data_IF_250464713471
#
_entry.id   IF_250464713471
#
_cell.length_a   1.000
_cell.length_b   1.000
_cell.length_c   1.000
_cell.angle_alpha   90.00
_cell.angle_beta   90.00
_cell.angle_gamma   90.00
#
_symmetry.space_group_name_H-M   'P 1'
#
loop_
_entity.id
_entity.type
_entity.pdbx_description
1 polymer ?
#
# COMPACT_ATOMS: atom_id res chain seq x y z
N UNK A 1 -2.39 9.89 -4.05
CA UNK A 1 -3.57 9.00 -4.00
C UNK A 1 -3.18 7.30 -4.40
N UNK A 2 -4.21 6.70 -4.21
CA UNK A 2 -3.65 5.15 -4.86
C UNK A 2 -3.41 4.74 -6.40
N UNK A 3 -4.25 5.77 -6.90
CA UNK A 3 -3.36 5.84 -8.47
C UNK A 3 -1.88 6.52 -8.66
N UNK A 4 -1.35 7.12 -8.09
CA UNK A 4 -0.62 7.81 -8.23
C UNK A 4 1.02 6.98 -7.81
N UNK A 5 0.74 6.35 -6.91
CA UNK A 5 1.35 5.47 -5.72
C UNK A 5 1.70 4.11 -7.10
N UNK A 6 0.75 3.80 -8.06
CA UNK A 6 1.10 2.57 -8.83
C UNK A 6 2.28 2.96 -9.98
N UNK A 7 2.18 4.52 -10.31
CA UNK A 7 3.30 4.77 -11.19
C UNK A 7 4.41 5.01 -10.49
N UNK A 8 4.65 5.23 -9.08
CA UNK A 8 5.72 4.98 -8.35
C UNK A 8 6.53 3.53 -8.79
N UNK A 9 5.07 2.62 -8.05
CA UNK A 9 6.08 1.08 -8.26
C UNK A 9 6.18 0.36 -8.97
N UNK A 10 5.60 0.67 -10.34
CA UNK A 10 5.77 0.54 -11.89
C UNK A 10 7.73 1.51 -12.18
N UNK A 11 7.63 2.38 -11.57
CA UNK A 11 9.43 3.09 -11.30
C UNK A 11 10.50 2.31 -11.05
N UNK A 12 9.66 2.42 -10.00
CA UNK A 12 10.87 1.25 -9.32
C UNK A 12 11.06 -0.09 -9.15
N UNK A 13 9.78 -0.84 -10.20
CA UNK A 13 10.14 -2.06 -10.80
C UNK A 13 10.96 -1.92 -12.30
N UNK A 14 10.47 -1.05 -12.76
CA UNK A 14 11.34 -0.61 -14.01
C UNK A 14 12.85 -0.54 -14.02
N UNK A 15 13.35 -0.54 -12.64
CA UNK A 15 14.61 -0.32 -12.10
C UNK A 15 14.89 -1.43 -11.45
N UNK A 16 14.48 -2.64 -11.60
CA UNK A 16 15.23 -4.04 -11.32
C UNK A 16 14.37 -3.98 -9.40
N UNK A 17 14.26 -3.21 -8.86
CA UNK A 17 13.27 -3.13 -7.29
C UNK A 17 12.54 -4.76 -7.68
N UNK A 18 12.62 -5.80 -7.05
CA UNK A 18 12.10 -6.87 -6.68
C UNK A 18 10.93 -7.11 -5.39
N UNK A 19 11.19 -6.48 -4.78
CA UNK A 19 10.31 -6.30 -3.23
C UNK A 19 9.97 -4.50 -3.10
N UNK A 20 8.79 -4.34 -2.45
CA UNK A 20 8.41 -2.86 -2.22
C UNK A 20 7.84 -3.15 -0.97
N UNK A 21 7.85 -2.30 -0.19
CA UNK A 21 7.15 -2.41 1.14
C UNK A 21 6.64 -0.96 0.91
N UNK A 22 5.45 -0.76 1.75
CA UNK A 22 4.73 0.61 1.85
C UNK A 22 4.49 0.75 3.45
N UNK A 23 4.58 2.26 3.71
CA UNK A 23 4.16 2.66 5.74
C UNK A 23 3.39 3.86 5.08
N UNK A 24 1.96 3.61 5.73
CA UNK A 24 1.08 4.44 5.65
C UNK A 24 0.65 5.55 7.07
N UNK A 25 0.51 6.93 7.42
CA UNK A 25 0.24 7.66 8.52
C UNK A 25 -0.72 8.20 8.18
N UNK A 26 -1.84 8.09 9.57
CA UNK A 26 -3.05 8.85 9.51
C UNK A 26 -3.81 8.25 7.98
N UNK A 27 -4.22 9.16 7.27
CA UNK A 27 -5.25 8.75 6.15
C UNK A 27 -4.16 7.89 5.05
N UNK A 28 -2.93 8.40 4.85
CA UNK A 28 -2.22 7.40 4.05
C UNK A 28 -1.85 6.45 4.18
N UNK A 29 -2.48 5.49 5.29
CA UNK A 29 -2.53 4.41 5.72
C UNK A 29 -3.98 3.58 4.78
N UNK A 30 -4.96 4.46 4.96
CA UNK A 30 -6.09 4.13 3.43
C UNK A 30 -5.31 3.79 2.14
N UNK A 31 -4.64 4.43 1.84
CA UNK A 31 -3.99 4.32 0.40
C UNK A 31 -3.18 2.64 0.91
N UNK A 32 -2.10 2.60 1.82
CA UNK A 32 -1.32 1.90 1.78
C UNK A 32 -2.29 0.06 2.09
N UNK A 33 -3.35 0.15 2.77
CA UNK A 33 -4.36 -0.82 2.37
C UNK A 33 -4.51 -0.93 1.28
N UNK A 34 -5.69 -0.49 0.35
CA UNK A 34 -5.93 -0.61 -1.17
C UNK A 34 -4.63 -1.37 -1.67
N UNK A 35 -3.44 -0.84 -1.46
CA UNK A 35 -2.00 -1.19 -2.13
C UNK A 35 -2.14 -3.10 -1.87
N UNK A 36 -2.20 -3.25 -0.79
CA UNK A 36 -1.59 -4.21 0.08
C UNK A 36 -2.94 -5.24 -0.34
N UNK A 37 -4.02 -4.60 -0.32
CA UNK A 37 -5.31 -5.98 -0.96
C UNK A 37 -5.24 -6.41 -2.36
N UNK A 38 -4.41 -5.20 -3.38
CA UNK A 38 -3.84 -5.72 -4.62
C UNK A 38 -2.72 -5.99 -4.97
N UNK A 39 -2.57 -6.95 -4.06
CA UNK A 39 -0.50 -7.09 -4.00
C UNK A 39 0.80 -6.38 -4.53
N UNK A 40 0.60 -5.02 -4.67
CA UNK A 40 1.27 -3.88 -5.18
C UNK A 40 2.68 -4.14 -4.65
N UNK A 41 2.05 -4.42 -2.99
CA UNK A 41 3.63 -4.43 -2.03
C UNK A 41 3.35 -5.87 -1.21
N UNK A 42 4.78 -6.38 -1.23
CA UNK A 42 4.98 -7.33 -0.31
C UNK A 42 4.76 -7.49 1.49
N UNK A 43 4.87 -5.78 1.83
CA UNK A 43 4.66 -5.61 2.81
C UNK A 43 3.91 -3.91 3.53
N UNK A 44 2.86 -4.27 4.31
CA UNK A 44 1.91 -2.87 4.55
C UNK A 44 2.26 -2.43 6.16
N UNK A 45 2.72 -0.94 6.47
CA UNK A 45 2.81 -0.92 7.62
C UNK A 45 1.87 0.24 7.53
N UNK A 46 0.72 0.20 8.97
CA UNK A 46 -0.44 1.26 9.06
C UNK A 46 0.30 1.83 10.73
N UNK A 47 0.72 2.74 10.62
CA UNK A 47 0.85 3.32 11.37
C UNK A 47 0.05 5.00 12.04
N UNK A 48 -0.82 5.12 13.12
CA UNK A 48 -1.73 5.36 13.41
C UNK A 48 -2.40 6.14 12.51
N UNK A 49 -3.27 4.61 12.28
CA UNK A 49 -4.30 4.81 10.39
C UNK A 49 -5.23 5.55 10.76
N UNK A 50 -6.18 6.22 9.70
CA UNK A 50 -7.34 6.85 9.44
C UNK A 50 -8.03 5.95 8.50
N UNK A 51 -9.04 5.99 8.41
CA UNK A 51 -10.14 5.95 7.01
C UNK A 51 -9.80 3.97 6.94
N UNK A 52 -9.30 3.58 7.88
CA UNK A 52 -8.92 2.15 7.61
C UNK A 52 -10.59 1.43 8.17
N UNK A 53 -11.23 0.17 7.67
CA UNK A 53 -12.10 -0.55 8.00
C UNK A 53 -11.61 -1.97 7.99
N UNK A 54 -12.26 -2.68 9.45
CA UNK A 54 -11.72 -4.41 9.69
C UNK A 54 -12.45 -4.82 7.78
N UNK A 55 -13.47 -4.49 7.29
CA UNK A 55 -12.97 -4.91 5.25
C UNK A 55 -11.96 -4.70 5.04
N UNK A 56 -11.30 -3.82 4.98
CA UNK A 56 -9.97 -3.27 4.68
C UNK A 56 -8.82 -4.77 4.96
N UNK A 57 -8.92 -4.62 6.04
CA UNK A 57 -7.56 -5.46 6.82
C UNK A 57 -8.17 -7.26 6.46
N UNK A 58 -9.13 -7.53 6.44
CA UNK A 58 -10.04 -8.75 5.92
C UNK A 58 -9.68 -8.96 4.32
N UNK A 59 -9.60 -8.60 3.53
CA UNK A 59 -9.37 -8.02 2.32
C UNK A 59 -8.37 -8.39 1.78
N UNK A 60 -6.97 -8.35 2.94
CA UNK A 60 -5.83 -8.15 2.55
C UNK A 60 -5.14 -9.63 2.59
N UNK A 61 -4.42 -10.58 1.32
CA UNK A 61 -4.62 -11.81 1.04
C UNK A 61 -2.82 -12.56 2.00
#
# INVERSE_FOLDING_TARGET
RFEDVKVVIEALKSKGVCAIGAVGFCWGAKVVVELAKGDFIQAAVLAHPSLVTLDDIKAVL
#
